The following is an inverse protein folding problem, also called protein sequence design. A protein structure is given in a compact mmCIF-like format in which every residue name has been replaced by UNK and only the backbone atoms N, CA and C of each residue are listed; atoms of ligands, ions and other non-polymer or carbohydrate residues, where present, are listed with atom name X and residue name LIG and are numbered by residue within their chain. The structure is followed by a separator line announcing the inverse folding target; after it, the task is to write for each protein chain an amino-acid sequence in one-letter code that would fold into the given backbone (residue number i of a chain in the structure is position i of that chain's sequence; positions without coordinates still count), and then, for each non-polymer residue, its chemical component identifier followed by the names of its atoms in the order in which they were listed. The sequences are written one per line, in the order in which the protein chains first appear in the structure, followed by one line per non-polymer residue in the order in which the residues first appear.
data_IF_879589730057
#
_entry.id   IF_879589730057
#
_cell.length_a   1.000
_cell.length_b   1.000
_cell.length_c   1.000
_cell.angle_alpha   90.00
_cell.angle_beta   90.00
_cell.angle_gamma   90.00
#
_symmetry.space_group_name_H-M   'P 1'
#
loop_
_entity.id
_entity.type
_entity.pdbx_description
1 polymer ?
#
# COMPACT_ATOMS: atom_id res chain seq x y z
N UNK A 1 -18.34 15.37 -11.93
CA UNK A 1 -16.73 15.10 -12.33
C UNK A 1 -17.18 13.91 -12.46
N UNK A 2 -16.26 13.43 -13.38
CA UNK A 2 -16.16 12.25 -14.05
C UNK A 2 -15.01 11.29 -13.21
N UNK A 3 -14.98 9.97 -13.21
CA UNK A 3 -13.69 9.11 -12.86
C UNK A 3 -13.71 7.63 -13.71
N UNK A 4 -12.20 7.52 -13.13
CA UNK A 4 -12.14 6.38 -14.17
C UNK A 4 -11.49 5.28 -13.01
N UNK A 5 -12.04 3.87 -13.10
CA UNK A 5 -12.19 2.98 -12.55
C UNK A 5 -11.14 2.53 -13.19
N UNK A 6 -9.54 2.07 -12.21
CA UNK A 6 -8.74 1.31 -12.43
C UNK A 6 -8.71 0.04 -12.64
N UNK A 7 -8.03 -0.76 -13.49
CA UNK A 7 -8.34 -2.24 -13.58
C UNK A 7 -7.53 -2.76 -11.88
N UNK A 8 -6.41 -2.20 -12.12
CA UNK A 8 -5.29 -2.63 -10.97
C UNK A 8 -5.48 -1.62 -9.63
N UNK A 9 -5.14 -1.60 -8.35
CA UNK A 9 -5.05 -0.19 -7.76
C UNK A 9 -3.69 0.09 -7.77
N UNK A 10 -3.46 1.38 -7.58
CA UNK A 10 -2.56 2.26 -7.68
C UNK A 10 -1.86 2.62 -6.27
N UNK A 11 -0.79 2.97 -5.78
CA UNK A 11 -0.02 3.12 -4.73
C UNK A 11 -0.04 5.22 -4.83
N UNK A 12 -0.96 5.23 -4.22
CA UNK A 12 -0.81 7.20 -4.26
C UNK A 12 0.42 7.93 -4.02
N UNK A 13 1.20 8.14 -5.00
CA UNK A 13 2.38 8.75 -4.88
C UNK A 13 3.17 9.90 -3.91
N UNK A 14 2.19 10.62 -3.14
CA UNK A 14 2.26 11.08 -1.76
C UNK A 14 2.41 10.02 -0.94
N UNK A 15 1.99 9.33 -0.46
CA UNK A 15 2.37 8.45 0.81
C UNK A 15 3.45 7.55 0.40
N UNK A 16 3.74 7.08 -0.79
CA UNK A 16 4.63 5.95 -1.42
C UNK A 16 6.22 7.47 -1.11
N UNK A 17 6.18 7.86 -1.96
CA UNK A 17 7.53 8.78 -2.69
C UNK A 17 8.10 9.80 -1.48
N UNK A 18 6.96 10.30 -0.29
CA UNK A 18 7.53 10.67 0.58
C UNK A 18 8.35 10.60 1.96
N UNK A 19 9.76 11.26 1.97
CA UNK A 19 10.64 11.11 2.82
C UNK A 19 10.24 11.31 4.26
N UNK A 20 10.17 10.48 5.64
CA UNK A 20 9.86 9.09 5.28
C UNK A 20 8.32 8.48 4.52
N UNK A 21 8.56 7.18 4.22
CA UNK A 21 7.27 6.80 3.13
C UNK A 21 6.27 6.64 4.24
N UNK A 22 4.80 7.19 4.59
CA UNK A 22 3.76 6.61 5.18
C UNK A 22 3.23 5.25 4.92
N UNK A 23 3.35 4.83 3.92
CA UNK A 23 2.79 3.51 3.96
C UNK A 23 3.79 2.45 4.47
N UNK A 24 5.03 3.08 4.53
CA UNK A 24 5.92 2.68 4.92
C UNK A 24 5.94 2.35 6.81
N UNK A 25 5.45 3.53 6.84
CA UNK A 25 5.40 3.51 8.33
C UNK A 25 4.52 3.01 9.27
N UNK A 26 3.06 2.53 8.40
CA UNK A 26 2.12 2.14 8.84
C UNK A 26 2.50 0.28 8.68
N UNK A 27 2.83 -0.07 7.69
CA UNK A 27 3.17 -1.12 7.15
C UNK A 27 4.82 -1.92 8.31
N UNK A 28 5.84 -1.15 8.85
CA UNK A 28 7.12 -1.54 9.14
C UNK A 28 8.21 -1.64 7.63
N UNK A 29 7.82 -1.57 7.25
CA UNK A 29 8.27 -1.92 5.34
C UNK A 29 9.63 -0.94 4.91
N UNK A 30 10.85 -1.04 4.77
CA UNK A 30 11.13 0.21 4.66
C UNK A 30 11.36 0.58 2.92
N UNK A 31 11.50 1.70 2.70
CA UNK A 31 10.87 2.57 1.32
C UNK A 31 12.11 1.36 0.25
N UNK A 32 12.94 0.97 0.05
CA UNK A 32 13.31 0.26 -0.90
C UNK A 32 12.79 -0.96 -0.70
N UNK A 33 12.35 -1.76 0.34
CA UNK A 33 11.56 -2.75 0.24
C UNK A 33 10.42 -2.63 -0.40
N UNK A 34 9.50 -1.43 -0.16
CA UNK A 34 8.35 -0.82 -0.43
C UNK A 34 8.12 -0.54 -2.29
N UNK A 35 9.32 0.04 -3.00
CA UNK A 35 9.52 0.24 -3.98
C UNK A 35 9.56 -1.00 -4.69
N UNK A 36 10.23 -1.99 -4.48
CA UNK A 36 10.48 -3.30 -5.07
C UNK A 36 9.23 -4.02 -5.15
N UNK A 37 8.13 -3.80 -3.80
CA UNK A 37 6.89 -4.80 -4.03
C UNK A 37 6.29 -3.99 -5.18
N UNK A 38 5.98 -2.60 -5.41
CA UNK A 38 5.13 -1.77 -6.23
C UNK A 38 5.59 -2.29 -7.74
N UNK A 39 6.72 -2.55 -7.83
CA UNK A 39 6.89 -2.54 -9.19
C UNK A 39 7.33 -3.44 -9.61
N UNK A 40 6.61 -4.51 -9.05
CA UNK A 40 6.45 -5.91 -9.57
C UNK A 40 8.00 -6.73 -9.55
N UNK A 41 8.82 -6.40 -8.51
CA UNK A 41 10.29 -7.31 -8.51
C UNK A 41 10.40 -8.55 -7.48
N UNK A 42 9.71 -8.47 -6.78
CA UNK A 42 9.39 -9.14 -5.63
C UNK A 42 7.71 -9.52 -4.83
N UNK A 43 7.51 -10.54 -4.41
CA UNK A 43 6.31 -10.52 -3.86
C UNK A 43 6.75 -10.70 -2.14
N UNK A 44 5.80 -9.96 -1.48
CA UNK A 44 5.38 -9.69 -0.19
C UNK A 44 4.47 -10.59 0.59
N UNK A 45 5.04 -11.36 1.62
CA UNK A 45 4.17 -12.27 2.40
C UNK A 45 2.74 -11.36 3.13
N UNK A 46 1.45 -12.02 2.47
CA UNK A 46 0.81 -11.08 3.50
C UNK A 46 -0.07 -12.06 5.06
N UNK A 47 -0.11 -13.05 4.71
CA UNK A 47 -0.61 -14.12 5.32
C UNK A 47 0.46 -15.41 5.32
N UNK A 48 1.18 -15.44 6.35
CA UNK A 48 2.84 -16.68 6.31
C UNK A 48 1.94 -17.85 6.30
N UNK A 49 0.90 -18.23 7.22
CA UNK A 49 -0.42 -20.08 7.28
C UNK A 49 0.93 -20.71 8.26
N UNK A 50 1.11 -21.53 7.50
CA UNK A 50 1.84 -22.99 7.91
C UNK A 50 3.33 -22.26 7.40
N UNK A 51 4.05 -21.79 6.88
CA UNK A 51 5.04 -21.56 6.10
C UNK A 51 6.27 -21.36 6.68
N UNK A 52 7.56 -21.21 6.53
CA UNK A 52 8.11 -20.77 7.67
C UNK A 52 9.07 -19.20 7.60
N UNK A 53 7.67 -18.62 6.11
CA UNK A 53 8.06 -16.94 5.97
C UNK A 53 7.10 -16.45 7.66
N UNK A 54 7.95 -14.71 7.72
CA UNK A 54 7.10 -14.29 8.53
C UNK A 54 6.40 -12.98 7.82
N UNK A 55 5.43 -12.71 8.41
CA UNK A 55 4.62 -11.51 7.74
C UNK A 55 5.22 -10.24 7.00
N UNK A 56 4.72 -9.72 6.18
CA UNK A 56 5.67 -8.57 5.54
C UNK A 56 6.99 -9.05 5.38
N UNK A 57 7.58 -10.18 5.05
CA UNK A 57 8.99 -10.23 4.29
C UNK A 57 8.96 -10.38 2.90
N UNK A 58 9.75 -10.28 1.95
CA UNK A 58 9.71 -10.25 0.80
C UNK A 58 10.45 -11.33 0.25
N UNK A 59 9.82 -12.19 -0.80
CA UNK A 59 10.00 -13.81 -1.43
C UNK A 59 10.38 -13.19 -2.91
N UNK A 60 11.42 -14.28 -3.40
CA UNK A 60 11.66 -14.16 -4.35
C UNK A 60 10.55 -14.73 -5.33
N UNK A 61 9.90 -15.14 -6.69
CA UNK A 61 9.58 -15.67 -7.44
C UNK A 61 9.39 -17.37 -7.41
N UNK A 62 10.75 -17.55 -7.20
CA UNK A 62 10.69 -18.88 -6.75
C UNK A 62 10.42 -19.99 -5.51
N UNK A 63 10.64 -18.83 -4.29
CA UNK A 63 10.47 -19.78 -3.44
C UNK A 63 9.07 -19.58 -3.17
N UNK A 64 7.96 -18.06 -4.08
CA UNK A 64 6.52 -18.44 -4.29
C UNK A 64 5.87 -19.44 -4.45
N UNK A 65 6.66 -19.90 -5.70
CA UNK A 65 6.15 -21.25 -6.42
C UNK A 65 6.48 -22.29 -5.72
N UNK A 66 7.63 -22.51 -5.47
CA UNK A 66 7.96 -23.58 -4.72
C UNK A 66 6.67 -23.94 -3.55
N UNK A 67 5.96 -22.70 -2.34
CA UNK A 67 5.30 -22.74 -2.04
C UNK A 67 3.97 -23.35 -2.49
N UNK A 68 3.41 -22.58 -3.63
CA UNK A 68 2.29 -22.88 -4.47
C UNK A 68 2.59 -24.68 -4.70
N UNK A 69 3.50 -25.08 -5.38
CA UNK A 69 3.56 -26.47 -5.37
C UNK A 69 3.43 -27.44 -4.35
N UNK A 70 3.71 -26.71 -3.50
CA UNK A 70 3.53 -27.69 -2.07
C UNK A 70 2.28 -27.59 -1.11
N UNK A 71 1.44 -26.51 -1.65
CA UNK A 71 -0.01 -26.64 -0.80
C UNK A 71 -0.63 -27.97 -1.54
N UNK A 72 -1.55 -28.29 -1.05
CA UNK A 72 -2.68 -29.19 -1.27
C UNK A 72 -3.71 -28.27 -1.83
N UNK A 73 -4.78 -29.38 -2.60
CA UNK A 73 -6.03 -28.78 -3.40
C UNK A 73 -6.78 -28.08 -2.35
N UNK A 74 -6.93 -28.56 -0.75
CA UNK A 74 -7.88 -28.21 0.13
C UNK A 74 -7.11 -26.43 0.74
N UNK A 75 -5.90 -26.66 0.63
CA UNK A 75 -5.91 -24.93 0.84
C UNK A 75 -5.58 -24.02 -0.32
N UNK A 76 -5.68 -24.25 -1.29
CA UNK A 76 -6.12 -23.75 -2.52
C UNK A 76 -7.11 -23.27 -2.44
N UNK A 77 -8.00 -24.09 -2.12
CA UNK A 77 -9.81 -23.03 -2.01
C UNK A 77 -10.44 -22.85 -1.26
N UNK A 78 -9.08 -22.82 0.05
CA UNK A 78 -9.80 -21.89 1.61
C UNK A 78 -9.94 -20.36 0.86
N UNK A 79 -10.43 -19.91 1.73
CA UNK A 79 -10.86 -18.15 1.44
C UNK A 79 -9.85 -16.92 2.07
N UNK A 80 -9.53 -16.41 1.21
CA UNK A 80 -8.44 -15.42 1.77
C UNK A 80 -8.76 -14.30 2.93
N UNK A 81 -9.32 -14.95 3.68
CA UNK A 81 -9.77 -14.91 5.45
C UNK A 81 -9.24 -15.37 6.21
N UNK A 82 -8.87 -17.27 5.77
CA UNK A 82 -8.71 -18.04 6.33
C UNK A 82 -6.99 -18.29 6.99
N UNK A 83 -6.86 -18.19 8.05
CA UNK A 83 -5.31 -17.89 8.96
C UNK A 83 -4.69 -19.01 7.81
N UNK A 84 -5.17 -20.42 7.93
CA UNK A 84 -4.45 -21.01 6.99
C UNK A 84 -3.80 -21.29 5.79
N UNK A 85 -4.06 -20.09 4.90
CA UNK A 85 -4.25 -19.94 3.89
C UNK A 85 -3.28 -18.72 3.40
N UNK A 86 -2.06 -19.46 2.49
CA UNK A 86 -0.80 -18.99 2.24
C UNK A 86 -0.95 -17.63 1.15
N UNK A 87 -0.47 -16.34 1.78
CA UNK A 87 -1.24 -15.48 0.47
C UNK A 87 0.15 -14.69 0.55
N UNK A 88 0.39 -14.42 -0.78
CA UNK A 88 1.60 -13.44 -0.81
C UNK A 88 1.05 -13.02 -2.67
N UNK A 89 1.56 -11.38 -2.38
CA UNK A 89 1.54 -10.71 -3.56
C UNK A 89 2.06 -9.93 -4.13
N UNK A 90 2.04 -8.92 -5.12
CA UNK A 90 2.93 -8.00 -5.61
C UNK A 90 1.83 -6.57 -6.25
N UNK A 91 2.85 -5.69 -5.92
CA UNK A 91 2.18 -4.54 -6.92
C UNK A 91 0.99 -3.75 -5.74
N UNK A 92 0.58 -2.96 -6.59
CA UNK A 92 -0.43 -2.10 -5.08
C UNK A 92 -1.83 -2.77 -4.86
N UNK A 93 -1.90 -3.88 -5.40
CA UNK A 93 -3.03 -4.68 -4.80
C UNK A 93 -2.47 -5.73 -3.59
N UNK A 94 -1.31 -5.66 -3.27
CA UNK A 94 -0.60 -6.73 -2.34
C UNK A 94 -0.21 -5.79 -0.92
N UNK A 95 0.14 -4.23 -1.50
CA UNK A 95 0.28 -3.31 -0.61
C UNK A 95 -1.22 -2.41 0.02
N UNK A 96 -2.22 -2.66 -0.87
CA UNK A 96 -3.63 -2.41 -0.39
C UNK A 96 -3.93 -3.48 0.63
N UNK A 97 -3.94 -4.83 0.29
CA UNK A 97 -4.56 -5.88 1.20
C UNK A 97 -3.47 -5.45 2.49
N UNK A 98 -2.40 -5.31 2.77
CA UNK A 98 -1.80 -5.70 3.77
C UNK A 98 -2.30 -4.54 4.45
N UNK A 99 -2.33 -2.99 4.32
CA UNK A 99 -3.00 -1.90 4.56
C UNK A 99 -4.42 -2.20 5.42
N UNK A 100 -5.03 -2.85 4.87
CA UNK A 100 -6.18 -3.14 5.09
C UNK A 100 -6.19 -4.40 6.58
N UNK A 101 -5.23 -4.92 6.26
CA UNK A 101 -5.32 -6.22 7.76
C UNK A 101 -4.21 -5.19 8.65
N UNK A 102 -3.99 -4.23 9.04
CA UNK A 102 -2.93 -3.97 9.76
C UNK A 102 -4.25 -3.46 11.16
N UNK A 103 -3.98 -4.02 11.97
CA UNK A 103 -4.51 -3.74 13.36
C UNK A 103 -3.69 -2.28 13.68
N UNK A 104 -4.31 -1.34 13.72
CA UNK A 104 -3.66 -0.01 14.07
C UNK A 104 -3.50 0.11 16.00
N UNK A 105 -4.35 0.04 16.87
CA UNK A 105 -4.54 -0.21 18.02
C UNK A 105 -3.31 -1.16 18.58
N UNK A 106 -3.00 -2.47 18.12
CA UNK A 106 -2.17 -3.52 18.75
C UNK A 106 -0.49 -2.32 17.86
N UNK A 107 -0.90 -2.35 16.65
CA UNK A 107 0.93 -1.89 16.81
C UNK A 107 0.65 -0.46 17.36
N UNK A 108 0.19 0.36 17.55
CA UNK A 108 0.17 1.78 18.58
C UNK A 108 0.62 1.13 20.00
N UNK A 109 0.16 -0.05 20.49
CA UNK A 109 0.25 -0.52 21.86
C UNK A 109 1.61 -1.21 21.67
N UNK A 110 1.99 -1.71 20.72
CA UNK A 110 3.45 -2.30 20.69
C UNK A 110 4.80 -1.43 20.48
N UNK A 111 4.81 -0.43 19.71
CA UNK A 111 4.89 0.94 19.95
C UNK A 111 5.64 1.55 20.90
N UNK A 112 4.17 1.88 21.62
CA UNK A 112 4.33 2.40 23.23
C UNK A 112 5.17 1.78 23.78
N UNK A 113 5.03 -0.19 24.25
CA UNK A 113 5.64 -0.56 24.93
C UNK A 113 7.29 -0.22 24.37
N UNK A 114 7.68 -0.64 23.22
CA UNK A 114 9.05 -0.47 22.97
C UNK A 114 9.88 0.91 22.97
N UNK A 115 8.96 1.77 23.31
CA UNK A 115 9.35 3.16 23.31
C UNK A 115 9.96 3.24 24.89
N UNK A 116 9.77 2.87 25.74
CA UNK A 116 10.07 2.35 27.07
C UNK A 116 10.80 1.60 27.27
N UNK A 117 10.64 0.64 26.29
CA UNK A 117 12.26 -0.51 26.89
C UNK A 117 13.68 0.07 25.82
N UNK A 118 13.25 0.09 24.93
CA UNK A 118 14.74 0.28 24.19
C UNK A 118 15.77 1.64 24.39
N UNK A 119 16.84 1.17 24.40
CA UNK A 119 18.48 1.95 24.75
C UNK A 119 18.32 2.84 24.13
N UNK A 120 17.96 2.37 22.58
CA UNK A 120 18.55 3.58 21.42
C UNK A 120 17.72 4.81 21.21
N UNK A 121 18.47 5.81 21.36
CA UNK A 121 17.70 7.11 20.82
C UNK A 121 17.32 7.10 19.34
N UNK A 122 18.18 6.74 18.08
CA UNK A 122 17.62 6.68 17.15
C UNK A 122 16.40 5.87 17.15
N UNK A 123 16.56 4.58 17.62
CA UNK A 123 15.38 4.07 17.32
C UNK A 123 14.51 4.72 17.90
N UNK A 124 13.98 4.89 19.23
CA UNK A 124 13.23 5.88 19.71
C UNK A 124 12.85 7.14 18.77
N UNK A 125 13.55 7.74 18.37
CA UNK A 125 12.92 8.92 17.73
C UNK A 125 12.54 8.43 15.90
N UNK A 126 12.74 7.67 15.67
CA UNK A 126 11.78 6.71 14.39
C UNK A 126 10.73 5.97 14.75
N UNK A 127 10.68 5.58 16.16
CA UNK A 127 8.92 5.08 16.46
C UNK A 127 8.60 5.78 16.71
N UNK A 128 8.47 7.19 17.46
CA UNK A 128 7.86 8.16 17.59
C UNK A 128 7.87 9.10 16.29
N UNK A 129 7.87 8.87 15.12
CA UNK A 129 7.52 9.64 14.01
C UNK A 129 6.69 8.25 13.05
N UNK A 130 6.87 6.95 13.53
CA UNK A 130 6.01 6.04 13.44
C UNK A 130 4.64 6.44 13.85
N UNK A 131 4.65 6.31 15.11
CA UNK A 131 3.45 6.39 16.13
C UNK A 131 2.77 7.48 16.04
N UNK A 132 3.00 8.77 15.38
CA UNK A 132 2.45 10.04 15.01
C UNK A 132 1.50 9.71 13.85
N UNK A 133 2.26 8.73 12.83
CA UNK A 133 1.18 8.05 10.92
C UNK A 133 0.74 7.46 11.59
N UNK A 134 0.81 6.50 12.79
CA UNK A 134 -0.82 5.43 13.21
C UNK A 134 -1.98 5.76 13.81
N UNK A 135 -1.00 7.13 14.91
CA UNK A 135 -2.54 8.13 15.52
C UNK A 135 -3.15 8.77 14.38
N UNK A 136 -2.52 8.85 13.48
CA UNK A 136 -3.41 9.93 12.60
C UNK A 136 -4.11 9.21 11.87
N UNK A 137 -4.33 7.78 11.85
CA UNK A 137 -5.59 6.79 11.27
C UNK A 137 -6.24 6.69 12.54
N UNK A 138 -5.96 6.64 13.61
CA UNK A 138 -7.23 6.22 15.14
C UNK A 138 -8.12 7.34 14.30
N UNK A 139 -9.39 6.46 14.36
CA UNK A 139 -10.55 6.89 14.16
C UNK A 139 -10.95 7.57 16.25
N UNK A 140 -11.03 8.90 16.21
CA UNK A 140 -11.64 9.68 17.26
C UNK A 140 -13.71 9.99 17.01
N UNK A 141 -13.86 9.59 18.46
CA UNK A 141 -15.02 9.52 18.64
C UNK A 141 -15.77 10.85 18.04
N UNK A 142 -16.75 10.43 16.98
CA UNK A 142 -17.47 11.86 16.31
C UNK A 142 -16.53 11.95 14.89
N UNK A 143 -15.13 11.74 14.50
CA UNK A 143 -14.50 11.86 13.56
C UNK A 143 -14.89 11.34 12.06
N UNK A 144 -14.69 11.64 11.25
CA UNK A 144 -15.27 10.48 9.96
C UNK A 144 -13.86 9.29 10.12
N UNK A 145 -14.00 7.79 9.63
CA UNK A 145 -12.73 6.77 9.68
C UNK A 145 -11.90 7.83 8.40
N UNK A 146 -10.51 6.68 8.91
CA UNK A 146 -9.36 7.32 7.80
C UNK A 146 -8.96 6.42 8.26
N UNK A 147 -8.91 4.61 7.17
CA UNK A 147 -8.27 4.01 6.32
C UNK A 147 -7.35 3.81 5.86
N UNK A 148 -6.29 3.10 6.53
CA UNK A 148 -4.29 3.01 5.77
C UNK A 148 -4.76 3.14 4.10
N UNK A 149 -6.12 1.81 3.87
CA UNK A 149 -6.12 1.43 2.72
C UNK A 149 -6.16 2.29 1.77
N UNK A 150 -6.92 3.80 1.95
CA UNK A 150 -6.92 4.56 1.16
C UNK A 150 -5.88 5.33 0.48
N UNK A 151 -5.09 4.68 0.74
CA UNK A 151 -3.50 5.57 0.30
C UNK A 151 -3.52 5.17 -1.35
N UNK A 152 -4.07 3.72 -1.38
CA UNK A 152 -4.01 2.96 -2.54
C UNK A 152 -5.27 3.19 -3.31
N UNK A 153 -4.85 3.77 -4.59
CA UNK A 153 -6.38 4.37 -5.44
C UNK A 153 -6.83 3.03 -6.13
N UNK A 154 -8.38 3.20 -6.00
CA UNK A 154 -8.70 1.92 -6.91
C UNK A 154 -9.46 2.70 -8.97
N UNK A 155 -9.77 4.17 -8.14
CA UNK A 155 -10.58 5.37 -8.91
C UNK A 155 -9.94 6.81 -9.25
N UNK A 156 -9.43 6.88 -10.13
CA UNK A 156 -8.97 8.12 -10.26
C UNK A 156 -10.09 9.69 -10.36
N UNK A 157 -10.36 10.90 -9.85
CA UNK A 157 -10.76 11.57 -9.99
C UNK A 157 -10.94 12.19 -11.63
N UNK A 158 -11.61 12.36 -12.47
CA UNK A 158 -11.29 13.16 -13.72
C UNK A 158 -11.63 14.86 -13.53
N UNK A 159 -10.99 15.61 -13.80
CA UNK A 159 -11.40 17.05 -13.64
C UNK A 159 -12.24 17.50 -15.04
N UNK A 160 -13.33 18.65 -14.70
CA UNK A 160 -13.96 18.79 -16.04
C UNK A 160 -13.23 19.41 -16.99
N UNK A 161 -13.68 18.95 -18.48
CA UNK A 161 -13.11 19.51 -20.01
C UNK A 161 -12.35 21.17 -19.49
N UNK A 162 -13.34 21.87 -18.94
CA UNK A 162 -13.20 23.47 -18.61
C UNK A 162 -11.85 23.90 -18.20
N UNK A 163 -11.38 22.72 -17.26
CA UNK A 163 -10.08 23.17 -16.43
C UNK A 163 -9.06 22.78 -17.25
N UNK A 164 -9.00 21.74 -18.11
CA UNK A 164 -8.03 20.78 -19.11
C UNK A 164 -8.25 20.73 -20.46
N UNK A 165 -8.63 22.88 -21.24
CA UNK A 165 -9.53 22.59 -22.43
C UNK A 165 -8.76 22.14 -23.69
N UNK A 166 -9.22 21.92 -24.95
CA UNK A 166 -8.82 21.79 -26.40
C UNK A 166 -8.22 23.42 -27.05
N UNK A 167 -7.34 24.33 -27.08
CA UNK A 167 -7.65 25.64 -27.62
C UNK A 167 -6.83 25.51 -28.60
N UNK A 168 -7.67 25.58 -30.08
CA UNK A 168 -7.03 26.25 -31.50
C UNK A 168 -6.28 27.32 -31.49
N UNK A 169 -5.20 27.00 -32.57
CA UNK A 169 -4.26 27.80 -32.57
C UNK A 169 -4.25 28.31 -34.13
N UNK A 170 -3.83 29.47 -34.25
CA UNK A 170 -3.74 30.11 -35.82
C UNK A 170 -2.76 28.79 -36.78
N UNK A 171 -3.81 28.80 -37.76
CA UNK A 171 -2.92 27.84 -38.53
C UNK A 171 -3.83 26.37 -38.26
N UNK A 172 -4.57 25.95 -38.01
CA UNK A 172 -5.67 24.90 -37.48
C UNK A 172 -4.67 23.78 -36.54
N UNK A 173 -4.34 24.13 -35.58
CA UNK A 173 -3.58 23.49 -34.88
C UNK A 173 -4.04 23.74 -33.80
N UNK A 174 -4.24 22.52 -32.62
CA UNK A 174 -4.81 22.49 -31.59
C UNK A 174 -3.35 22.73 -30.43
N UNK A 175 -3.59 23.22 -29.44
CA UNK A 175 -3.24 23.11 -28.04
C UNK A 175 -3.81 22.57 -26.75
N UNK A 176 -3.30 21.10 -26.45
CA UNK A 176 -4.30 20.94 -25.40
C UNK A 176 -2.88 20.66 -24.03
N UNK A 177 -3.75 20.60 -22.72
CA UNK A 177 -3.27 20.47 -21.58
C UNK A 177 -2.75 19.39 -21.69
N UNK A 178 -1.26 18.79 -20.94
CA UNK A 178 -0.66 17.62 -20.62
C UNK A 178 -1.92 16.91 -20.07
N UNK A 179 -2.50 17.08 -19.31
CA UNK A 179 -3.26 16.25 -18.90
C UNK A 179 -4.07 15.39 -19.35
N UNK A 180 -5.01 15.60 -20.38
CA UNK A 180 -5.49 14.97 -21.62
C UNK A 180 -4.63 13.63 -22.07
N UNK A 181 -3.47 14.14 -21.79
CA UNK A 181 -2.59 13.16 -22.59
C UNK A 181 -2.27 11.82 -21.61
N UNK A 182 -2.00 12.60 -20.18
CA UNK A 182 -1.61 11.48 -18.79
C UNK A 182 -3.47 10.66 -18.97
N UNK A 183 -4.47 11.38 -19.23
CA UNK A 183 -5.89 10.18 -18.65
C UNK A 183 -6.40 9.84 -19.93
N UNK A 184 -5.35 9.60 -21.14
CA UNK A 184 -5.16 8.76 -22.26
C UNK A 184 -4.72 7.69 -22.32
N UNK A 185 -3.39 7.87 -21.39
CA UNK A 185 -2.36 6.63 -21.09
C UNK A 185 -2.89 5.48 -20.25
#
# INVERSE_FOLDING_TARGET
MGHITLSVPVVHIWYFRSMPTKIGYVLGITSKELERIIYYETYVVINPANTNFKKNQLITEDEYNEVLDRMTEEEHNLEDDDPKKFIAGQGGEAIKDLLSRVNLEEEITRLRAELKDDPSALKKAENIKRLRVLEAFRTKPGSRPNKPEWMVLDVVPVIPPELRPLVPLEGGRFATSDLNDLYRR
#
